data_IF_091903821143
#
_entry.id   IF_091903821143
#
_cell.length_a   1.000
_cell.length_b   1.000
_cell.length_c   1.000
_cell.angle_alpha   90.00
_cell.angle_beta   90.00
_cell.angle_gamma   90.00
#
_symmetry.space_group_name_H-M   'P 1'
#
loop_
_entity.id
_entity.type
_entity.pdbx_description
1 polymer ?
#
# COMPACT_ATOMS: atom_id res chain seq x y z
N UNK A 1 -2.28 10.67 -50.09
CA UNK A 1 -1.52 11.69 -49.44
C UNK A 1 -2.52 11.92 -48.36
N UNK A 2 -3.74 12.75 -48.33
CA UNK A 2 -4.67 13.19 -46.77
C UNK A 2 -4.78 11.68 -46.10
N UNK A 3 -5.10 10.94 -46.75
CA UNK A 3 -5.53 9.56 -45.94
C UNK A 3 -4.58 8.86 -45.24
N UNK A 4 -3.32 8.81 -46.08
CA UNK A 4 -1.73 8.11 -45.82
C UNK A 4 -1.51 9.14 -44.43
N UNK A 5 -1.41 10.14 -44.20
CA UNK A 5 -1.24 11.61 -42.90
C UNK A 5 -2.12 11.08 -42.06
N UNK A 6 -3.53 10.82 -42.14
CA UNK A 6 -4.45 10.24 -41.20
C UNK A 6 -4.22 9.42 -40.39
N UNK A 7 -3.85 8.27 -41.32
CA UNK A 7 -4.04 6.79 -40.89
C UNK A 7 -2.34 6.79 -40.21
N UNK A 8 -1.14 7.77 -40.34
CA UNK A 8 -0.09 7.88 -39.49
C UNK A 8 -0.39 8.75 -38.00
N UNK A 9 -1.41 9.76 -38.32
CA UNK A 9 -1.81 10.46 -36.76
C UNK A 9 -2.62 9.42 -36.01
N UNK A 10 -3.11 9.09 -36.69
CA UNK A 10 -4.30 7.82 -35.66
C UNK A 10 -2.79 6.82 -35.24
N UNK A 11 -2.29 6.12 -35.62
CA UNK A 11 -1.07 5.44 -35.13
C UNK A 11 -0.22 5.76 -34.05
N UNK A 12 -0.21 7.73 -34.14
CA UNK A 12 1.04 7.92 -33.25
C UNK A 12 0.19 8.01 -32.01
N UNK A 13 -0.91 8.62 -32.37
CA UNK A 13 -2.31 8.88 -31.20
C UNK A 13 -2.68 7.31 -30.34
N UNK A 14 -2.86 6.16 -31.25
CA UNK A 14 -2.67 4.75 -30.47
C UNK A 14 -1.71 4.60 -29.47
N UNK A 15 -0.48 5.01 -30.16
CA UNK A 15 0.92 4.31 -29.37
C UNK A 15 0.93 5.06 -28.07
N UNK A 16 0.75 6.68 -28.30
CA UNK A 16 0.92 7.09 -26.98
C UNK A 16 -0.02 6.73 -25.80
N UNK A 17 -1.56 6.42 -26.26
CA UNK A 17 -2.28 6.15 -24.83
C UNK A 17 -2.06 4.77 -24.24
N UNK A 18 -1.11 3.54 -24.95
CA UNK A 18 -0.71 1.96 -24.89
C UNK A 18 -0.09 2.43 -22.59
N UNK A 19 1.43 3.58 -22.60
CA UNK A 19 1.66 3.50 -21.39
C UNK A 19 0.62 3.97 -20.23
N UNK A 20 -0.48 4.61 -20.62
CA UNK A 20 -1.33 4.79 -19.67
C UNK A 20 -2.15 4.11 -19.26
N UNK A 21 -2.19 2.49 -19.68
CA UNK A 21 -3.44 1.72 -19.45
C UNK A 21 -1.93 0.78 -18.37
N UNK A 22 -0.63 1.00 -18.69
CA UNK A 22 0.15 0.34 -17.85
C UNK A 22 0.12 1.27 -16.41
N UNK A 23 -0.64 2.10 -15.61
CA UNK A 23 -0.69 2.68 -14.42
C UNK A 23 -0.42 1.33 -13.54
N UNK A 24 0.74 1.63 -13.20
CA UNK A 24 0.83 -0.06 -11.68
C UNK A 24 -0.25 0.15 -11.26
N UNK A 25 -1.09 -1.02 -11.10
CA UNK A 25 -1.86 -1.18 -9.93
C UNK A 25 -1.39 -1.39 -8.39
N UNK A 26 -0.07 -1.18 -7.97
CA UNK A 26 0.60 -0.68 -7.04
C UNK A 26 1.14 0.42 -6.55
N UNK A 27 1.26 1.48 -7.16
CA UNK A 27 1.41 2.71 -7.51
C UNK A 27 0.09 3.87 -7.05
N UNK A 28 0.23 4.39 -6.11
CA UNK A 28 -0.61 5.29 -5.39
C UNK A 28 0.51 6.79 -5.85
N UNK A 29 0.19 7.66 -6.77
CA UNK A 29 1.06 8.90 -7.30
C UNK A 29 2.03 8.67 -7.57
N UNK A 30 2.98 8.81 -6.08
CA UNK A 30 4.76 9.15 -6.89
C UNK A 30 5.42 7.88 -5.93
N UNK A 31 3.90 6.90 -4.99
CA UNK A 31 4.76 5.96 -4.09
C UNK A 31 4.46 4.57 -5.15
N UNK A 32 5.54 3.85 -5.15
CA UNK A 32 5.46 2.48 -5.51
C UNK A 32 5.69 1.19 -4.48
N UNK A 33 4.38 1.06 -3.87
CA UNK A 33 4.49 -0.32 -2.54
C UNK A 33 5.35 -1.00 -3.15
N UNK A 34 6.51 -1.76 -2.58
CA UNK A 34 7.26 -2.84 -2.18
C UNK A 34 6.53 -4.21 -1.60
N UNK A 35 6.36 -3.69 -0.66
CA UNK A 35 5.58 -4.82 0.78
C UNK A 35 5.18 -4.03 1.86
N UNK A 36 4.28 -4.62 2.41
CA UNK A 36 3.73 -4.42 3.60
C UNK A 36 3.69 -5.62 4.55
N UNK A 37 3.81 -5.23 5.68
CA UNK A 37 4.78 -6.13 7.31
C UNK A 37 3.60 -5.85 8.16
N UNK A 38 3.02 -6.57 8.60
CA UNK A 38 1.54 -6.47 9.73
C UNK A 38 1.88 -7.40 10.54
N UNK A 39 2.47 -6.66 12.00
CA UNK A 39 2.99 -7.45 13.12
C UNK A 39 1.71 -7.19 14.15
N UNK A 40 1.07 -8.39 14.57
CA UNK A 40 0.15 -8.26 15.58
C UNK A 40 1.01 -8.39 17.16
N UNK A 41 0.21 -7.26 18.07
CA UNK A 41 0.48 -7.54 19.71
C UNK A 41 -0.99 -7.46 20.05
N UNK A 42 -1.33 -8.64 20.27
CA UNK A 42 -2.69 -8.97 20.75
C UNK A 42 -3.55 -7.98 19.59
N UNK A 43 -4.68 -7.27 20.07
CA UNK A 43 -5.45 -6.13 19.54
C UNK A 43 -4.83 -5.28 18.41
N UNK A 44 -3.71 -4.69 19.10
CA UNK A 44 -2.96 -4.26 18.51
C UNK A 44 -2.27 -4.25 17.36
N UNK A 45 -1.55 -3.45 16.61
CA UNK A 45 -0.49 -3.64 15.64
C UNK A 45 0.40 -3.22 15.11
N UNK A 46 1.88 -3.24 14.72
CA UNK A 46 2.48 -2.63 14.04
C UNK A 46 3.01 -3.18 12.78
N UNK A 47 2.07 -1.98 11.65
CA UNK A 47 2.10 -2.32 10.36
C UNK A 47 3.60 -1.39 9.64
N UNK A 48 4.38 -1.90 8.67
CA UNK A 48 5.66 -1.32 8.12
C UNK A 48 5.21 -1.60 6.74
N UNK A 49 5.62 -0.48 5.93
CA UNK A 49 5.32 -0.59 4.42
C UNK A 49 6.35 -0.45 3.81
N UNK A 50 7.28 -0.88 3.01
CA UNK A 50 8.94 -0.25 1.99
C UNK A 50 7.91 -0.16 0.98
N UNK A 51 8.53 1.07 0.47
CA UNK A 51 8.34 1.35 -0.90
C UNK A 51 9.24 2.32 -1.75
N UNK A 52 9.12 2.51 -2.67
CA UNK A 52 10.18 3.41 -3.58
C UNK A 52 9.23 5.01 -4.14
N UNK A 53 9.96 6.05 -3.95
CA UNK A 53 9.77 7.14 -4.36
C UNK A 53 9.90 7.72 -6.09
N UNK A 54 9.22 8.00 -7.16
CA UNK A 54 9.58 8.03 -8.52
C UNK A 54 10.72 9.00 -8.37
N UNK A 55 12.14 8.56 -9.03
CA UNK A 55 13.32 9.51 -9.33
C UNK A 55 13.21 10.88 -9.33
N UNK A 56 12.46 11.59 -10.14
CA UNK A 56 11.88 12.67 -10.87
C UNK A 56 11.62 13.04 -9.69
N UNK A 57 10.47 12.98 -8.61
CA UNK A 57 9.67 13.37 -7.56
C UNK A 57 10.36 13.31 -6.20
N UNK A 58 11.23 12.36 -6.13
CA UNK A 58 11.74 12.69 -4.53
C UNK A 58 12.35 13.57 -3.99
N UNK A 59 13.07 14.75 -4.95
CA UNK A 59 13.65 15.60 -4.34
C UNK A 59 12.24 17.03 -4.34
N UNK A 60 11.56 16.73 -5.03
CA UNK A 60 10.14 17.83 -4.55
C UNK A 60 9.43 16.85 -3.17
N UNK A 61 8.90 15.58 -2.98
CA UNK A 61 9.19 15.35 -1.54
C UNK A 61 9.51 15.80 -0.25
N UNK A 62 11.01 16.12 -0.44
CA UNK A 62 11.92 16.81 0.43
C UNK A 62 11.62 17.85 0.62
N UNK A 63 10.90 18.93 -0.42
CA UNK A 63 10.73 20.30 -0.15
C UNK A 63 9.37 20.96 -0.12
N UNK A 64 8.56 19.47 -0.56
CA UNK A 64 7.05 19.82 -0.23
C UNK A 64 6.78 19.35 1.22
N UNK A 65 7.63 18.52 1.67
CA UNK A 65 7.32 17.92 3.20
C UNK A 65 6.88 16.78 3.27
N UNK A 66 7.21 16.11 4.97
CA UNK A 66 6.86 14.79 4.60
C UNK A 66 5.21 14.91 4.78
N UNK A 67 4.58 15.67 5.20
CA UNK A 67 3.55 15.69 5.73
C UNK A 67 2.24 14.77 4.20
N UNK A 68 2.73 15.57 3.07
CA UNK A 68 1.85 14.92 2.15
C UNK A 68 2.25 13.30 2.23
N UNK A 69 3.86 13.07 1.75
CA UNK A 69 4.02 11.55 2.03
C UNK A 69 3.65 10.89 2.94
N UNK A 70 3.17 11.61 4.13
CA UNK A 70 2.42 10.68 4.90
C UNK A 70 0.84 10.81 4.91
N UNK A 71 0.15 11.29 4.78
CA UNK A 71 -1.10 11.26 3.91
C UNK A 71 -0.91 9.94 3.02
N UNK A 72 -0.45 10.30 1.61
CA UNK A 72 -0.78 9.08 1.26
C UNK A 72 -0.21 8.06 1.54
N UNK A 73 0.92 7.77 2.55
CA UNK A 73 1.58 6.50 2.84
C UNK A 73 -0.19 5.82 3.66
N UNK A 74 -0.51 6.74 4.45
CA UNK A 74 -2.21 6.35 5.55
C UNK A 74 -2.91 6.04 4.35
N UNK A 75 -3.28 6.55 3.50
CA UNK A 75 -3.98 6.64 2.81
C UNK A 75 -3.95 4.98 2.10
N UNK A 76 -2.70 4.71 1.56
CA UNK A 76 -2.02 3.28 0.69
C UNK A 76 -2.80 2.15 1.72
N UNK A 77 -2.55 2.72 3.14
CA UNK A 77 -2.11 1.76 4.40
C UNK A 77 -4.03 1.55 4.68
N UNK A 78 -4.69 2.65 4.71
CA UNK A 78 -6.02 2.78 5.17
C UNK A 78 -6.49 1.73 6.52
N UNK A 79 -5.65 2.14 7.42
CA UNK A 79 -5.69 1.38 8.61
C UNK A 79 -6.52 2.82 9.34
N UNK A 80 -7.48 2.35 10.13
CA UNK A 80 -7.79 3.58 11.30
C UNK A 80 -7.16 3.28 12.64
N UNK A 81 -7.35 4.43 13.19
CA UNK A 81 -7.00 4.77 14.72
C UNK A 81 -5.40 4.70 14.08
N UNK A 82 -4.53 5.41 13.66
CA UNK A 82 -2.48 4.61 13.15
C UNK A 82 -2.18 5.96 13.76
N UNK A 83 -0.99 5.51 14.74
CA UNK A 83 0.10 6.67 15.04
C UNK A 83 1.15 6.51 13.87
N UNK A 84 1.57 7.32 13.58
CA UNK A 84 2.86 7.23 12.75
C UNK A 84 4.13 7.19 13.75
N UNK A 85 5.11 6.10 13.86
CA UNK A 85 6.55 5.74 14.64
C UNK A 85 7.34 6.44 13.83
N UNK A 86 7.57 6.19 12.33
CA UNK A 86 8.56 6.20 11.24
C UNK A 86 8.39 6.74 10.08
N UNK A 87 8.81 7.62 9.86
CA UNK A 87 8.62 8.34 8.49
C UNK A 87 9.78 8.66 7.80
N UNK A 88 10.59 8.10 6.70
CA UNK A 88 11.61 8.22 5.79
C UNK A 88 11.24 8.49 4.13
N UNK A 89 11.71 8.23 3.02
CA UNK A 89 11.86 8.27 1.50
C UNK A 89 11.46 6.73 1.14
N UNK A 90 11.89 5.43 2.00
CA UNK A 90 11.68 4.00 1.50
C UNK A 90 10.89 3.42 2.59
N UNK A 91 10.14 4.09 3.85
CA UNK A 91 9.33 3.39 4.60
C UNK A 91 8.50 4.04 5.30
N UNK A 92 7.47 3.57 5.71
CA UNK A 92 6.78 3.79 6.64
C UNK A 92 6.46 3.22 7.94
N UNK A 93 6.50 3.36 9.28
CA UNK A 93 6.14 2.54 10.33
C UNK A 93 5.00 3.35 10.95
N UNK A 94 3.93 2.41 11.35
CA UNK A 94 2.81 2.65 11.98
C UNK A 94 2.11 1.79 12.87
N UNK A 95 1.55 2.41 14.14
CA UNK A 95 1.02 1.57 14.75
C UNK A 95 -0.55 2.04 14.68
N UNK A 96 -0.85 0.65 14.79
CA UNK A 96 -2.50 0.58 14.83
C UNK A 96 -3.15 0.37 16.12
N UNK A 97 -4.06 1.26 16.81
CA UNK A 97 -4.94 0.58 17.42
C UNK A 97 -5.96 -0.18 17.07
N UNK A 98 -6.37 -1.16 18.14
CA UNK A 98 -7.49 -2.00 17.55
C UNK A 98 -7.37 -2.42 16.45
N UNK A 99 -6.14 -2.90 15.55
CA UNK A 99 -6.41 -3.54 14.22
C UNK A 99 -6.94 -4.34 14.32
N UNK A 100 -7.24 -5.51 15.34
CA UNK A 100 -8.01 -6.61 15.60
C UNK A 100 -9.17 -6.51 16.43
N UNK A 101 -10.08 -7.60 16.31
CA UNK A 101 -11.13 -7.73 17.23
C UNK A 101 -11.10 -8.06 18.75
N UNK A 102 -10.98 -8.04 19.98
CA UNK A 102 -10.58 -8.85 21.26
C UNK A 102 -11.72 -8.85 21.42
N UNK A 103 -11.78 -10.88 21.19
CA UNK A 103 -13.25 -11.48 21.76
C UNK A 103 -12.69 -12.13 23.00
N UNK A 104 -11.86 -11.78 23.83
CA UNK A 104 -11.63 -11.98 25.71
C UNK A 104 -10.98 -13.58 25.26
N UNK A 105 -10.26 -13.98 25.87
CA UNK A 105 -9.18 -15.18 26.53
C UNK A 105 -8.53 -15.52 25.34
N UNK A 106 -7.39 -14.50 25.15
CA UNK A 106 -6.53 -14.67 24.17
C UNK A 106 -7.18 -14.84 22.79
N UNK A 107 -8.28 -14.54 22.27
CA UNK A 107 -8.90 -14.49 21.11
C UNK A 107 -8.92 -13.37 20.25
N UNK A 108 -8.75 -12.97 19.37
CA UNK A 108 -8.58 -11.91 18.54
C UNK A 108 -8.72 -12.28 16.64
N UNK A 109 -9.41 -11.06 16.51
CA UNK A 109 -10.07 -11.65 14.68
C UNK A 109 -9.50 -10.33 14.29
N UNK A 110 -8.53 -10.39 13.16
CA UNK A 110 -8.59 -9.17 12.15
C UNK A 110 -9.47 -9.09 11.21
N UNK A 111 -10.13 -8.21 11.17
CA UNK A 111 -11.36 -8.12 9.98
C UNK A 111 -10.96 -8.01 8.54
N UNK A 112 -11.71 -7.95 7.74
CA UNK A 112 -11.21 -7.67 6.47
C UNK A 112 -10.63 -6.47 6.28
N UNK A 113 -9.59 -6.12 5.45
CA UNK A 113 -9.06 -5.12 5.29
C UNK A 113 -8.96 -4.84 3.93
N UNK A 114 -8.69 -3.60 3.13
CA UNK A 114 -8.47 -2.91 2.13
C UNK A 114 -7.69 -2.21 1.91
N UNK A 115 -6.60 -2.15 0.99
CA UNK A 115 -5.50 -0.86 0.94
C UNK A 115 -5.81 -0.18 0.03
N UNK A 116 -5.16 0.81 -0.23
CA UNK A 116 -5.49 1.97 -1.21
C UNK A 116 -4.88 1.38 -2.62
N UNK A 117 -4.31 0.64 -2.56
CA UNK A 117 -3.47 -0.60 -3.89
C UNK A 117 -3.44 -1.39 -3.69
N UNK A 118 -3.08 -2.48 -4.83
CA UNK A 118 -2.35 -3.61 -4.54
C UNK A 118 -0.81 -3.68 -4.27
N UNK A 119 -0.59 -4.39 -2.84
CA UNK A 119 0.42 -4.85 -2.50
C UNK A 119 1.15 -5.81 -3.03
N UNK A 120 2.39 -5.97 -3.37
CA UNK A 120 2.78 -6.71 -3.95
C UNK A 120 2.99 -7.85 -3.47
N UNK A 121 3.16 -8.16 -2.22
CA UNK A 121 3.67 -8.91 -1.29
C UNK A 121 3.35 -8.44 0.28
N UNK A 122 2.46 -9.08 0.74
CA UNK A 122 1.80 -9.00 2.08
C UNK A 122 2.70 -10.29 3.53
N UNK A 123 3.36 -9.71 4.45
CA UNK A 123 3.02 -10.58 5.37
C UNK A 123 2.88 -10.36 6.43
N UNK A 124 1.87 -11.01 7.53
CA UNK A 124 0.78 -11.17 8.71
C UNK A 124 1.92 -12.32 9.65
N UNK A 125 2.04 -10.93 10.89
CA UNK A 125 2.92 -11.89 11.64
C UNK A 125 1.89 -11.93 13.35
N UNK A 126 1.51 -12.95 13.34
CA UNK A 126 1.15 -13.45 14.46
C UNK A 126 1.64 -14.19 15.48
N UNK A 127 1.35 -14.17 17.25
CA UNK A 127 2.39 -14.64 17.78
C UNK A 127 2.30 -16.29 17.73
N UNK A 128 1.04 -17.28 16.69
CA UNK A 128 1.05 -18.32 16.47
C UNK A 128 1.77 -18.64 15.10
N UNK A 129 2.34 -17.66 13.90
CA UNK A 129 3.43 -17.82 12.70
C UNK A 129 3.26 -16.64 12.08
N UNK A 130 3.75 -17.03 10.80
CA UNK A 130 3.80 -15.81 9.85
C UNK A 130 2.85 -16.70 8.74
N UNK A 131 2.33 -15.48 8.17
CA UNK A 131 1.38 -15.80 6.97
C UNK A 131 2.22 -14.48 5.18
N UNK A 132 2.11 -15.49 4.58
CA UNK A 132 2.78 -14.58 3.35
C UNK A 132 1.55 -14.71 2.42
N UNK A 133 1.29 -13.55 1.66
CA UNK A 133 0.20 -13.27 0.38
C UNK A 133 1.01 -12.20 -0.87
N UNK A 134 0.32 -12.58 -1.69
CA UNK A 134 0.99 -11.88 -2.93
C UNK A 134 -0.03 -10.80 -3.60
N UNK A 135 -0.07 -9.64 -3.79
CA UNK A 135 -0.84 -8.79 -5.07
C UNK A 135 -2.11 -8.59 -4.22
N UNK A 136 -2.24 -8.51 -2.86
CA UNK A 136 -3.63 -8.15 -2.21
C UNK A 136 -3.83 -6.57 -1.95
N UNK A 137 -4.66 -6.53 -2.99
CA UNK A 137 -5.76 -5.26 -2.84
C UNK A 137 -6.69 -4.93 -2.15
N UNK A 138 -7.17 -6.47 -1.24
CA UNK A 138 -8.24 -6.72 -0.07
C UNK A 138 -8.18 -7.78 0.00
N UNK A 139 -8.03 -7.81 1.73
CA UNK A 139 -7.81 -9.05 2.73
C UNK A 139 -9.27 -9.39 3.12
N UNK A 140 -9.91 -10.17 2.12
CA UNK A 140 -11.39 -10.74 2.59
C UNK A 140 -12.25 -11.12 3.86
N UNK A 141 -11.15 -12.39 3.99
CA UNK A 141 -11.83 -13.59 4.76
C UNK A 141 -11.56 -13.42 6.45
N UNK A 142 -10.68 -11.72 6.58
CA UNK A 142 -10.37 -11.74 7.99
C UNK A 142 -9.33 -12.98 8.24
N UNK A 143 -8.81 -12.52 9.57
CA UNK A 143 -7.83 -13.51 10.57
C UNK A 143 -8.01 -13.74 11.37
N UNK A 144 -8.32 -15.09 12.06
CA UNK A 144 -8.63 -15.76 13.55
C UNK A 144 -6.70 -15.92 14.45
N UNK A 145 -6.38 -15.32 15.52
CA UNK A 145 -5.12 -15.84 16.17
C UNK A 145 -5.07 -15.39 17.46
N UNK A 146 -4.18 -16.10 18.15
CA UNK A 146 -4.31 -16.35 19.88
C UNK A 146 -2.81 -15.47 20.02
N UNK A 147 -3.39 -14.66 21.64
CA UNK A 147 -2.27 -14.13 22.07
C UNK A 147 -2.47 -14.06 23.60
#
# INVERSE_FOLDING_TARGET
>A
MKWVTVGIVLMLVSALVLPALAADEERYGYITVKDVTVTFEKADAVVTMNYTIDDGIGFLVLLIGKSDLKQKALDILNFNDTKVQHLDLDRIEVRVHNAANDYGQGSYWFPAHRFGVVVPSLTVVTPQGIKHFENVSEFSDGLGYFA
#
